data_IF_920400348203
#
_entry.id   IF_920400348203
#
_cell.length_a   1.000
_cell.length_b   1.000
_cell.length_c   1.000
_cell.angle_alpha   90.00
_cell.angle_beta   90.00
_cell.angle_gamma   90.00
#
_symmetry.space_group_name_H-M   'P 1'
#
loop_
_entity.id
_entity.type
_entity.pdbx_description
1 polymer ?
#
# COMPACT_ATOMS: atom_id res chain seq x y z
N UNK A 1 5.78 3.26 5.10
CA UNK A 1 5.41 4.25 5.36
C UNK A 1 4.54 3.49 6.82
N UNK A 2 4.25 4.31 7.79
CA UNK A 2 3.79 3.99 9.15
C UNK A 2 2.62 4.07 9.04
N UNK A 3 1.68 3.32 9.81
CA UNK A 3 0.03 3.21 9.88
C UNK A 3 -0.09 4.24 11.49
N UNK A 4 0.70 3.96 12.24
CA UNK A 4 0.79 4.90 13.50
C UNK A 4 1.58 6.05 13.54
N UNK A 5 1.50 7.11 13.14
CA UNK A 5 2.20 8.73 13.91
C UNK A 5 2.49 8.92 12.39
N UNK A 6 3.80 10.02 12.60
CA UNK A 6 4.11 10.96 11.53
C UNK A 6 5.43 9.78 10.42
N UNK A 7 5.37 10.17 9.27
CA UNK A 7 6.71 9.41 8.85
C UNK A 7 7.60 10.45 8.13
N UNK A 8 8.43 9.98 8.87
CA UNK A 8 10.04 11.22 7.59
C UNK A 8 10.47 10.68 6.21
N UNK A 9 9.94 11.58 5.35
CA UNK A 9 10.67 11.16 3.70
C UNK A 9 11.54 12.45 3.52
N UNK A 10 12.55 11.76 2.46
CA UNK A 10 13.41 12.14 1.87
C UNK A 10 12.92 12.62 0.20
N UNK A 11 12.72 13.59 -0.69
CA UNK A 11 12.53 13.29 -1.84
C UNK A 11 13.80 13.93 -2.89
N UNK A 12 14.19 12.68 -3.94
CA UNK A 12 15.15 13.04 -4.45
C UNK A 12 14.25 13.90 -5.65
N UNK A 13 14.64 14.61 -6.05
CA UNK A 13 14.59 15.44 -7.94
C UNK A 13 15.14 14.98 -8.48
N UNK A 14 15.10 15.42 -9.93
CA UNK A 14 15.53 14.98 -11.31
C UNK A 14 17.31 15.79 -11.42
N UNK A 15 17.08 17.05 -10.73
CA UNK A 15 17.74 17.81 -10.24
C UNK A 15 19.02 17.78 -9.65
N UNK A 16 19.06 16.77 -8.92
CA UNK A 16 19.80 16.68 -7.44
C UNK A 16 19.13 16.86 -6.22
N UNK A 17 18.06 17.71 -6.33
CA UNK A 17 17.74 18.36 -4.75
C UNK A 17 17.15 17.47 -4.40
N UNK A 18 17.31 17.31 -3.07
CA UNK A 18 16.44 16.71 -1.63
C UNK A 18 15.93 17.68 -1.03
N UNK A 19 14.06 17.31 -0.90
CA UNK A 19 13.29 17.91 0.08
C UNK A 19 13.45 16.81 1.03
N UNK A 20 12.73 17.39 2.46
CA UNK A 20 12.68 16.71 3.28
C UNK A 20 11.16 17.14 4.19
N UNK A 21 10.40 16.06 4.12
CA UNK A 21 8.72 16.43 4.58
C UNK A 21 8.45 15.44 5.64
N UNK A 22 7.33 15.59 6.51
CA UNK A 22 6.93 14.14 7.13
C UNK A 22 5.39 14.37 6.95
N UNK A 23 5.07 13.10 6.53
CA UNK A 23 4.18 12.70 6.00
C UNK A 23 3.03 11.81 7.09
N UNK A 24 1.69 12.22 7.17
CA UNK A 24 1.00 11.00 8.29
C UNK A 24 -0.50 10.52 7.53
N UNK A 25 -0.69 9.08 8.20
CA UNK A 25 -1.60 8.71 7.25
C UNK A 25 -3.36 9.20 6.95
N UNK A 26 -3.34 10.10 7.63
CA UNK A 26 -4.37 10.89 7.93
C UNK A 26 -4.49 12.55 7.04
N UNK A 27 -3.19 12.81 6.90
CA UNK A 27 -3.37 14.30 6.11
C UNK A 27 -2.77 14.17 4.86
N UNK A 28 -1.65 13.52 4.59
CA UNK A 28 -0.98 12.97 3.58
C UNK A 28 -1.90 12.08 2.17
N UNK A 29 -2.23 10.94 3.39
CA UNK A 29 -3.01 10.35 1.97
C UNK A 29 -4.83 10.07 2.40
N UNK A 30 -5.20 10.55 3.61
CA UNK A 30 -6.77 10.75 4.08
C UNK A 30 -7.35 9.28 4.19
N UNK A 31 -6.18 8.49 4.82
CA UNK A 31 -6.92 7.45 5.43
C UNK A 31 -6.66 7.39 6.89
N UNK A 32 -7.25 6.94 7.56
CA UNK A 32 -7.34 6.43 9.18
C UNK A 32 -5.93 5.85 9.20
N UNK A 33 -5.26 6.12 10.87
CA UNK A 33 -4.44 5.64 11.59
C UNK A 33 -4.90 4.58 12.53
N UNK A 34 -3.60 3.62 12.12
CA UNK A 34 -4.70 2.80 12.96
C UNK A 34 -3.33 2.03 14.06
N UNK A 35 -2.70 1.33 15.04
CA UNK A 35 -2.36 1.35 15.88
C UNK A 35 -0.95 0.05 15.27
N UNK A 36 0.15 -0.01 15.51
CA UNK A 36 0.89 -0.66 15.26
C UNK A 36 0.58 -2.45 15.17
N UNK A 37 0.13 -2.25 16.29
CA UNK A 37 -0.45 -3.75 16.88
C UNK A 37 -1.44 -4.72 15.87
N UNK A 38 -2.16 -3.65 15.32
CA UNK A 38 -3.33 -3.72 14.47
C UNK A 38 -3.01 -4.13 13.02
N UNK A 39 -1.86 -4.12 12.90
CA UNK A 39 -1.13 -4.80 11.49
C UNK A 39 0.20 -5.82 11.21
N UNK A 40 0.67 -6.07 12.86
CA UNK A 40 1.33 -7.18 13.14
C UNK A 40 1.33 -8.37 12.19
N UNK A 41 2.34 -8.71 11.43
CA UNK A 41 2.29 -9.88 10.60
C UNK A 41 2.30 -11.28 11.48
N UNK A 42 2.01 -12.56 11.60
CA UNK A 42 2.26 -13.94 11.64
C UNK A 42 3.40 -14.31 10.88
N UNK A 43 3.22 -15.80 10.63
CA UNK A 43 3.62 -16.92 10.05
C UNK A 43 3.43 -16.44 8.78
N UNK A 44 4.23 -17.17 7.69
CA UNK A 44 3.58 -17.40 6.48
C UNK A 44 2.51 -18.45 5.82
N UNK A 45 2.10 -18.91 6.64
CA UNK A 45 0.56 -19.53 7.24
C UNK A 45 -0.42 -18.67 7.64
N UNK A 46 0.03 -17.65 8.37
CA UNK A 46 -1.06 -16.57 9.10
C UNK A 46 -1.17 -15.61 8.08
N UNK A 47 -0.36 -15.17 7.06
CA UNK A 47 -0.28 -14.19 6.42
C UNK A 47 -0.89 -14.44 5.01
N UNK A 48 -0.70 -15.30 4.56
CA UNK A 48 -0.99 -15.80 3.14
C UNK A 48 -2.86 -15.80 2.84
N UNK A 49 -3.57 -15.90 3.96
CA UNK A 49 -5.04 -16.22 3.57
C UNK A 49 -5.30 -14.63 4.04
N UNK A 50 -5.05 -13.89 4.75
CA UNK A 50 -5.72 -12.68 4.87
C UNK A 50 -5.05 -11.66 3.58
N UNK A 51 -3.56 -11.71 2.88
CA UNK A 51 -3.60 -11.57 2.16
C UNK A 51 -4.04 -11.38 0.95
N UNK A 52 -4.47 -12.58 0.47
CA UNK A 52 -5.71 -12.94 -0.50
C UNK A 52 -7.08 -12.42 -0.06
N UNK A 53 -7.44 -12.48 1.37
CA UNK A 53 -8.52 -11.55 1.41
C UNK A 53 -8.57 -10.33 0.66
N UNK A 54 -7.05 -9.50 1.33
CA UNK A 54 -6.80 -7.97 0.83
C UNK A 54 -7.07 -7.85 -1.06
N UNK A 55 -6.36 -9.20 -0.96
CA UNK A 55 -5.96 -8.79 -2.91
C UNK A 55 -7.31 -9.01 -3.11
N UNK A 56 -8.47 -9.43 -2.81
CA UNK A 56 -9.90 -10.04 -3.80
C UNK A 56 -10.83 -9.21 -3.15
N UNK A 57 -10.63 -8.16 -2.59
CA UNK A 57 -11.31 -7.35 -2.32
C UNK A 57 -12.37 -7.65 -0.99
N UNK A 58 -12.12 -8.35 -0.35
CA UNK A 58 -12.73 -9.19 0.78
C UNK A 58 -12.91 -8.55 2.14
N UNK A 59 -11.97 -7.38 2.58
CA UNK A 59 -11.59 -6.91 3.66
C UNK A 59 -12.77 -5.35 3.72
N UNK A 60 -13.20 -5.23 4.80
CA UNK A 60 -13.55 -3.69 5.27
C UNK A 60 -12.50 -2.89 4.45
N UNK A 61 -13.36 -1.39 4.47
CA UNK A 61 -13.14 -0.45 3.28
C UNK A 61 -11.28 0.54 4.46
N UNK A 62 -11.81 0.07 5.79
CA UNK A 62 -10.86 0.62 6.94
C UNK A 62 -10.14 0.04 7.62
N UNK A 63 -10.42 -1.74 6.86
CA UNK A 63 -9.27 -2.71 7.77
C UNK A 63 -7.59 -1.85 7.98
N UNK A 64 -7.15 -2.28 9.19
CA UNK A 64 -6.12 -1.61 9.53
C UNK A 64 -4.94 -2.03 8.65
N UNK A 65 -5.41 -3.65 8.42
CA UNK A 65 -3.51 -4.64 7.61
C UNK A 65 -4.12 -3.60 5.56
N UNK A 66 -5.31 -3.38 4.88
CA UNK A 66 -6.04 -2.89 4.06
C UNK A 66 -4.86 -1.19 3.85
N UNK A 67 -5.72 -0.26 4.34
CA UNK A 67 -5.09 1.04 4.81
C UNK A 67 -3.32 0.56 5.12
N UNK A 68 -2.96 -0.02 5.64
CA UNK A 68 -1.66 -0.41 5.45
C UNK A 68 -0.86 -0.47 4.22
N UNK A 69 -1.43 -1.54 3.74
CA UNK A 69 -1.05 -1.75 1.99
C UNK A 69 -1.33 -0.44 1.52
N UNK A 70 -2.00 0.22 2.01
CA UNK A 70 -2.60 1.11 0.19
C UNK A 70 -1.65 2.76 0.65
N UNK A 71 -0.71 2.60 2.23
CA UNK A 71 0.05 3.83 1.91
C UNK A 71 1.41 3.59 1.64
N UNK A 72 1.49 2.26 1.34
CA UNK A 72 2.74 2.02 0.81
C UNK A 72 3.02 1.90 -0.53
N UNK A 73 1.35 1.12 -1.46
CA UNK A 73 1.38 1.46 -2.77
C UNK A 73 0.88 2.65 -3.08
N UNK A 74 0.35 3.70 -2.52
CA UNK A 74 0.33 4.85 -3.13
C UNK A 74 1.67 5.85 -3.40
N UNK A 75 2.01 5.59 -2.43
CA UNK A 75 4.10 6.17 -2.07
C UNK A 75 4.33 5.37 -3.46
N UNK A 76 4.56 4.08 -3.57
CA UNK A 76 4.99 3.89 -5.02
C UNK A 76 4.19 4.10 -5.82
N UNK A 77 2.93 4.64 -6.71
CA UNK A 77 2.65 4.99 -7.48
C UNK A 77 2.91 6.35 -7.92
N UNK A 78 3.05 6.99 -6.71
CA UNK A 78 3.38 8.87 -6.48
C UNK A 78 4.32 8.55 -7.13
N UNK A 79 5.92 7.64 -6.36
CA UNK A 79 7.00 8.37 -7.16
C UNK A 79 7.62 7.45 -8.59
N UNK A 80 6.49 6.45 -9.07
CA UNK A 80 6.97 6.23 -10.56
C UNK A 80 5.98 7.38 -11.19
N UNK A 81 5.25 8.39 -10.98
CA UNK A 81 4.61 9.05 -11.70
C UNK A 81 3.50 8.47 -12.55
N UNK A 82 2.75 7.68 -11.58
CA UNK A 82 1.34 7.22 -12.55
C UNK A 82 0.02 8.16 -11.59
N UNK A 83 0.55 8.72 -10.56
CA UNK A 83 -0.47 9.63 -9.98
C UNK A 83 0.34 11.13 -9.69
N UNK A 84 -0.07 11.98 -9.78
CA UNK A 84 0.08 13.07 -8.72
C UNK A 84 -0.17 13.67 -7.54
N UNK A 85 -0.89 13.02 -6.77
CA UNK A 85 -0.68 13.22 -5.45
C UNK A 85 -0.70 11.62 -4.96
N UNK A 86 -0.46 11.70 -3.46
CA UNK A 86 -0.73 10.05 -2.75
C UNK A 86 -2.35 9.73 -2.50
N UNK A 87 -3.33 11.12 -2.31
CA UNK A 87 -4.62 10.65 -1.83
C UNK A 87 -5.17 9.85 -3.41
N UNK A 88 -4.18 10.51 -4.59
CA UNK A 88 -4.68 9.60 -6.13
C UNK A 88 -4.22 8.29 -5.91
N UNK A 89 -2.78 8.39 -5.52
CA UNK A 89 -2.45 6.69 -5.08
C UNK A 89 -3.11 6.15 -4.77
N UNK A 90 -4.02 6.56 -3.32
CA UNK A 90 -4.41 5.66 -2.42
C UNK A 90 -6.09 4.94 -3.35
N UNK A 91 -6.85 5.86 -3.99
CA UNK A 91 -7.67 5.34 -4.85
C UNK A 91 -7.27 4.84 -6.09
N UNK A 92 -5.95 4.89 -6.63
CA UNK A 92 -5.88 3.60 -7.67
C UNK A 92 -5.12 2.78 -7.17
N UNK A 93 -4.47 2.53 -5.98
CA UNK A 93 -4.83 1.12 -5.20
C UNK A 93 -5.46 0.28 -4.90
N UNK A 94 -6.32 1.63 -4.03
CA UNK A 94 -8.13 0.72 -3.83
C UNK A 94 -8.59 -0.09 -4.90
N UNK A 95 -9.02 1.09 -6.61
CA UNK A 95 -9.16 0.19 -7.58
C UNK A 95 -8.41 -0.97 -8.00
N UNK A 96 -6.74 -1.04 -8.58
CA UNK A 96 -6.29 -2.26 -8.69
C UNK A 96 -6.50 -3.64 -7.31
N UNK A 97 -7.74 -3.66 -6.57
CA UNK A 97 -7.58 -4.58 -5.32
C UNK A 97 -8.85 -4.55 -5.89
N UNK A 98 -9.56 -3.51 -6.30
CA UNK A 98 -11.65 -3.56 -6.75
C UNK A 98 -12.14 -4.62 -7.68
N UNK A 99 -11.00 -4.17 -8.38
CA UNK A 99 -11.00 -4.86 -10.43
C UNK A 99 -10.42 -5.83 -10.15
N UNK A 100 -10.02 -6.95 -8.74
CA UNK A 100 -9.26 -8.04 -9.17
C UNK A 100 -8.24 -8.22 -9.76
N UNK A 101 -7.02 -6.77 -10.28
CA UNK A 101 -5.84 -7.06 -11.37
C UNK A 101 -4.92 -7.11 -10.08
N UNK A 102 -4.97 -6.94 -8.78
CA UNK A 102 -4.05 -7.01 -7.65
C UNK A 102 -3.62 -8.11 -7.77
N UNK A 103 -5.10 -9.13 -7.33
CA UNK A 103 -4.85 -10.85 -7.72
C UNK A 103 -4.82 -11.24 -8.45
N UNK A 104 -4.76 -11.21 -9.83
CA UNK A 104 -4.29 -11.36 -11.17
C UNK A 104 -2.86 -11.62 -11.37
N UNK A 105 -2.50 -10.51 -10.33
CA UNK A 105 -0.61 -10.33 -10.73
C UNK A 105 -0.14 -11.20 -9.71
N UNK A 106 -0.40 -11.31 -8.42
CA UNK A 106 0.29 -12.25 -7.80
C UNK A 106 -0.25 -13.60 -8.34
N UNK A 107 -1.47 -13.95 -8.93
CA UNK A 107 -1.39 -15.75 -9.55
C UNK A 107 -0.59 -15.49 -10.72
N UNK A 108 -0.38 -14.51 -11.99
CA UNK A 108 0.35 -14.58 -12.64
C UNK A 108 1.71 -15.12 -12.25
N UNK A 109 2.31 -13.99 -11.50
CA UNK A 109 3.67 -14.56 -11.00
C UNK A 109 4.11 -15.64 -10.31
N UNK A 110 2.92 -16.00 -9.24
CA UNK A 110 3.22 -17.71 -9.02
C UNK A 110 3.30 -18.69 -10.04
N UNK A 111 2.18 -19.02 -10.96
CA UNK A 111 2.22 -19.81 -11.72
C UNK A 111 3.28 -19.73 -12.63
N UNK A 112 4.07 -18.08 -13.03
CA UNK A 112 5.06 -18.31 -13.95
C UNK A 112 6.69 -18.34 -13.40
N UNK A 113 6.68 -18.74 -11.70
CA UNK A 113 7.82 -19.19 -11.02
C UNK A 113 7.77 -20.57 -10.78
N UNK A 114 6.66 -21.06 -10.92
CA UNK A 114 6.55 -22.55 -11.10
C UNK A 114 6.31 -23.43 -12.29
N UNK A 115 6.55 -22.92 -13.11
CA UNK A 115 6.36 -23.12 -14.69
C UNK A 115 7.93 -23.71 -15.18
N UNK A 116 8.76 -23.69 -13.66
CA UNK A 116 10.56 -24.01 -14.48
C UNK A 116 10.74 -25.75 -13.94
#
# INVERSE_FOLDING_TARGET
>A
IAPEGPTNVWSLAIDGTITEETITPEESFGLKSHPLTAVSGGDPTDNAAPMRALLGDKLPHDHPVLNFVLLNSAALLFVSGKVATLPEGVEAARESIRSGKALDALERFAAATQAV
#
